data_IF_506064309876
#
_entry.id   IF_506064309876
#
_cell.length_a   1.000
_cell.length_b   1.000
_cell.length_c   1.000
_cell.angle_alpha   90.00
_cell.angle_beta   90.00
_cell.angle_gamma   90.00
#
_symmetry.space_group_name_H-M   'P 1'
#
loop_
_entity.id
_entity.type
_entity.pdbx_description
1 polymer ?
#
# COMPACT_ATOMS: atom_id res chain seq x y z
N UNK A 1 6.51 9.30 15.21
CA UNK A 1 7.05 8.77 14.27
C UNK A 1 5.94 9.00 13.07
N UNK A 2 6.31 8.93 12.07
CA UNK A 2 5.39 9.46 10.69
C UNK A 2 5.54 8.14 10.18
N UNK A 3 4.39 7.50 9.81
CA UNK A 3 3.94 6.07 9.26
C UNK A 3 3.60 6.42 7.82
N UNK A 4 3.11 7.53 7.38
CA UNK A 4 2.28 7.81 5.98
C UNK A 4 3.29 8.53 5.24
N UNK A 5 2.83 7.88 4.22
CA UNK A 5 3.49 8.63 3.01
C UNK A 5 2.72 9.74 2.21
N UNK A 6 2.75 10.12 1.14
CA UNK A 6 1.60 10.91 0.31
C UNK A 6 1.69 10.30 -0.78
N UNK A 7 0.86 10.34 -1.82
CA UNK A 7 0.72 10.43 -3.13
C UNK A 7 2.18 10.71 -4.01
N UNK A 8 2.45 12.14 -3.37
CA UNK A 8 3.63 13.05 -4.57
C UNK A 8 4.89 11.97 -4.11
N UNK A 9 5.18 11.94 -2.00
CA UNK A 9 6.25 11.10 -2.21
C UNK A 9 6.51 9.23 -2.44
N UNK A 10 5.38 8.84 -2.78
CA UNK A 10 5.44 7.58 -3.71
C UNK A 10 5.88 7.47 -4.62
N UNK A 11 5.11 8.70 -5.63
CA UNK A 11 5.00 9.24 -6.72
C UNK A 11 6.77 9.30 -7.26
N UNK A 12 7.52 9.84 -6.33
CA UNK A 12 9.44 10.03 -6.53
C UNK A 12 9.93 8.91 -6.38
N UNK A 13 9.47 8.19 -4.83
CA UNK A 13 10.07 6.76 -4.79
C UNK A 13 9.95 5.88 -6.04
N UNK A 14 8.85 5.91 -6.91
CA UNK A 14 8.94 4.83 -8.25
C UNK A 14 9.24 5.37 -9.29
N UNK A 15 9.72 7.01 -9.10
CA UNK A 15 10.24 7.44 -10.62
C UNK A 15 11.99 7.09 -10.20
N UNK A 16 12.45 6.88 -8.95
CA UNK A 16 13.52 7.06 -8.37
C UNK A 16 13.72 5.54 -8.84
N UNK A 17 12.97 4.87 -9.17
CA UNK A 17 13.08 3.02 -8.85
C UNK A 17 14.05 2.58 -7.82
N UNK A 18 13.82 3.57 -6.18
CA UNK A 18 14.11 3.02 -5.30
C UNK A 18 13.49 1.69 -4.64
N UNK A 19 13.89 0.91 -4.00
CA UNK A 19 13.53 -0.75 -3.61
C UNK A 19 12.27 -0.72 -3.02
N UNK A 20 11.53 -0.53 -2.95
CA UNK A 20 10.24 -1.11 -1.94
C UNK A 20 8.86 -2.25 -2.43
N UNK A 21 8.71 -2.43 -1.99
CA UNK A 21 7.19 -3.19 -2.75
C UNK A 21 6.06 -2.99 -1.97
N UNK A 22 5.31 -2.54 -3.27
CA UNK A 22 3.77 -1.92 -2.75
C UNK A 22 2.44 -2.69 -2.93
N UNK A 23 1.90 -2.51 -1.78
CA UNK A 23 1.05 -3.63 -1.49
C UNK A 23 -0.07 -3.55 -1.12
N UNK A 24 -1.32 -3.62 -1.71
CA UNK A 24 -2.75 -3.82 -2.20
C UNK A 24 -3.32 -4.54 -1.10
N UNK A 25 -4.31 -4.08 0.10
CA UNK A 25 -4.67 -4.79 0.81
C UNK A 25 -6.35 -4.75 0.77
N UNK A 26 -6.41 -4.47 -0.55
CA UNK A 26 -8.17 -4.62 -0.50
C UNK A 26 -8.46 -5.80 -1.34
N UNK A 27 -9.55 -6.18 -1.32
CA UNK A 27 -10.13 -7.53 -1.87
C UNK A 27 -10.04 -7.53 -3.61
N UNK A 28 -10.31 -8.62 -4.17
CA UNK A 28 -10.55 -8.68 -5.48
C UNK A 28 -11.28 -8.10 -6.43
N UNK A 29 -11.80 -7.70 -5.80
CA UNK A 29 -13.16 -7.39 -6.95
C UNK A 29 -12.58 -5.51 -7.07
N UNK A 30 -11.89 -5.36 -6.22
CA UNK A 30 -11.59 -3.82 -6.40
C UNK A 30 -10.27 -3.65 -6.99
N UNK A 31 -8.85 -4.68 -6.63
CA UNK A 31 -8.05 -4.91 -7.34
C UNK A 31 -8.56 -4.96 -9.18
N UNK A 32 -9.46 -5.68 -9.53
CA UNK A 32 -9.98 -5.71 -10.66
C UNK A 32 -10.56 -4.89 -11.58
N UNK A 33 -11.16 -3.33 -10.55
CA UNK A 33 -11.56 -2.52 -11.18
C UNK A 33 -10.13 -1.37 -11.51
N UNK A 34 -9.11 -1.88 -10.90
CA UNK A 34 -7.93 -0.68 -10.62
C UNK A 34 -6.72 -1.02 -9.84
N UNK A 35 -5.97 -0.73 -10.19
CA UNK A 35 -4.62 -0.99 -9.03
C UNK A 35 -3.59 0.12 -9.78
N UNK A 36 -2.60 0.43 -8.39
CA UNK A 36 -1.70 0.92 -8.87
C UNK A 36 -0.48 0.04 -9.99
N UNK A 37 0.43 0.85 -10.85
CA UNK A 37 1.23 -0.29 -10.94
C UNK A 37 2.30 -1.16 -10.08
N UNK A 38 2.52 -2.02 -10.65
CA UNK A 38 3.73 -2.97 -9.68
C UNK A 38 3.34 -3.19 -8.58
N UNK A 39 2.14 -2.65 -8.31
CA UNK A 39 1.32 -3.35 -7.12
C UNK A 39 1.12 -4.74 -6.61
N UNK A 40 1.23 -5.32 -5.82
CA UNK A 40 1.03 -6.82 -5.54
C UNK A 40 0.21 -6.61 -4.54
N UNK A 41 -1.35 -7.95 -4.39
CA UNK A 41 -2.38 -7.88 -4.06
C UNK A 41 -2.28 -8.68 -2.81
N UNK A 42 -2.57 -8.28 -1.39
CA UNK A 42 -2.63 -8.83 -0.19
C UNK A 42 -3.36 -9.09 0.44
N UNK A 43 -5.21 -9.53 -0.18
CA UNK A 43 -5.83 -9.17 0.59
C UNK A 43 -6.24 -9.09 1.93
N UNK A 44 -7.17 -8.26 2.51
CA UNK A 44 -7.20 -8.12 4.10
C UNK A 44 -7.84 -9.35 4.55
N UNK A 45 -8.64 -9.54 4.51
CA UNK A 45 -9.27 -10.90 4.14
C UNK A 45 -8.39 -12.74 4.37
N UNK A 46 -7.22 -12.54 3.66
CA UNK A 46 -6.81 -13.47 3.93
C UNK A 46 -5.23 -12.74 4.27
N UNK A 47 -4.94 -11.71 4.99
CA UNK A 47 -3.60 -10.79 5.51
C UNK A 47 -3.10 -12.08 6.49
N UNK A 48 -3.80 -12.35 7.72
CA UNK A 48 -3.28 -13.49 8.69
C UNK A 48 -2.42 -14.82 7.95
N UNK A 49 -2.95 -15.20 6.66
CA UNK A 49 -2.33 -16.20 6.46
C UNK A 49 -0.83 -15.67 5.26
N UNK A 50 -0.87 -14.09 4.90
CA UNK A 50 0.00 -13.91 3.79
C UNK A 50 1.44 -13.06 4.73
N UNK A 51 0.85 -12.64 5.84
CA UNK A 51 1.58 -11.44 6.26
C UNK A 51 2.98 -11.58 6.87
N UNK A 52 3.31 -13.17 7.17
CA UNK A 52 4.41 -13.30 7.17
C UNK A 52 5.28 -13.05 6.29
N UNK A 53 5.04 -13.21 5.32
CA UNK A 53 5.98 -12.60 3.91
C UNK A 53 6.51 -11.17 3.86
N UNK A 54 5.34 -10.48 4.12
CA UNK A 54 5.90 -9.15 4.29
C UNK A 54 6.99 -8.92 5.67
N UNK A 55 6.21 -9.54 6.51
CA UNK A 55 7.09 -9.39 8.03
C UNK A 55 8.75 -9.37 7.77
N UNK A 56 8.86 -10.46 6.82
CA UNK A 56 10.13 -11.43 6.39
C UNK A 56 11.18 -10.45 5.70
N UNK A 57 10.40 -9.87 4.76
CA UNK A 57 10.99 -9.26 3.32
C UNK A 57 11.82 -8.26 3.93
N UNK A 58 12.88 -7.64 3.95
CA UNK A 58 14.02 -6.47 4.02
C UNK A 58 13.36 -5.45 3.47
N UNK A 59 13.08 -5.65 2.50
CA UNK A 59 12.15 -4.32 1.62
C UNK A 59 11.29 -3.60 2.38
N UNK A 60 11.61 -1.90 2.56
CA UNK A 60 10.60 -1.47 2.69
C UNK A 60 9.18 -1.31 1.79
N UNK A 61 7.77 -1.95 2.79
CA UNK A 61 6.62 -1.80 2.02
C UNK A 61 6.06 -0.63 2.03
N UNK A 62 4.69 -0.54 1.44
CA UNK A 62 4.21 1.06 1.13
C UNK A 62 2.66 -0.14 1.16
N UNK A 63 1.82 0.31 2.07
CA UNK A 63 0.60 -0.45 1.91
C UNK A 63 -0.89 0.39 1.65
N UNK A 64 -1.34 -0.07 0.50
CA UNK A 64 -2.71 1.16 0.14
C UNK A 64 -3.78 0.21 0.10
N UNK A 65 -4.80 1.16 0.76
CA UNK A 65 -6.01 0.19 0.51
C UNK A 65 -7.25 1.57 -0.58
N UNK A 66 -8.55 1.71 -0.31
CA UNK A 66 -9.46 2.66 -1.13
C UNK A 66 -9.02 4.31 -0.60
N UNK A 67 -9.03 4.33 0.94
CA UNK A 67 -8.87 5.86 1.56
C UNK A 67 -7.99 5.56 2.33
N UNK A 68 -7.03 4.68 2.30
CA UNK A 68 -5.89 4.86 3.70
C UNK A 68 -6.48 3.70 4.79
N UNK A 69 -7.99 3.99 5.40
CA UNK A 69 -8.23 3.55 6.62
C UNK A 69 -7.68 2.02 6.90
N UNK A 70 -8.35 0.99 6.04
CA UNK A 70 -7.95 -0.80 5.87
C UNK A 70 -5.82 -0.31 6.05
N UNK A 71 -5.10 -0.04 5.17
CA UNK A 71 -3.92 -0.27 4.74
C UNK A 71 -3.44 0.69 6.34
N UNK A 72 -4.33 1.46 7.10
CA UNK A 72 -3.47 2.23 8.47
C UNK A 72 -3.32 1.29 9.31
N UNK A 73 -4.43 0.27 9.42
CA UNK A 73 -4.77 -0.72 10.16
C UNK A 73 -3.33 -2.00 9.68
N UNK A 74 -3.55 -2.42 8.66
CA UNK A 74 -2.54 -3.50 8.49
C UNK A 74 -0.95 -2.71 8.72
N UNK A 75 -0.63 -1.54 8.78
CA UNK A 75 0.63 -0.83 8.56
C UNK A 75 0.42 -1.71 10.65
N UNK A 76 -0.61 -0.41 11.09
CA UNK A 76 -0.21 -1.06 12.75
C UNK A 76 0.29 -2.75 12.74
N UNK A 77 -0.63 -3.11 12.45
CA UNK A 77 -0.54 -4.75 12.64
C UNK A 77 0.98 -5.25 12.17
N UNK A 78 0.97 -5.49 11.14
CA UNK A 78 2.81 -5.57 10.71
C UNK A 78 3.75 -4.68 11.90
N UNK A 79 3.85 -3.42 12.39
CA UNK A 79 4.74 -3.07 12.90
C UNK A 79 4.62 -3.28 14.50
N UNK A 80 3.66 -3.74 14.94
CA UNK A 80 3.15 -4.55 16.02
C UNK A 80 4.15 -5.97 16.02
N UNK A 81 4.10 -6.46 15.08
CA UNK A 81 4.76 -7.58 14.96
C UNK A 81 6.17 -7.44 14.44
N UNK A 82 6.87 -6.88 14.58
CA UNK A 82 7.85 -6.54 14.43
C UNK A 82 8.50 -5.98 12.49
N UNK A 83 7.64 -5.58 11.97
CA UNK A 83 7.88 -4.67 10.44
C UNK A 83 8.33 -3.15 10.55
N UNK A 84 9.56 -2.85 10.84
CA UNK A 84 9.61 -1.43 11.20
C UNK A 84 9.21 -0.79 10.07
N UNK A 85 9.69 -0.95 9.04
CA UNK A 85 10.15 -0.22 7.64
C UNK A 85 8.80 -0.37 6.68
N UNK A 86 7.38 -0.04 7.19
CA UNK A 86 5.82 -0.55 6.54
C UNK A 86 5.21 1.17 6.58
N UNK A 87 5.02 1.57 5.96
CA UNK A 87 3.93 2.72 5.71
C UNK A 87 2.77 2.85 4.87
N UNK A 88 1.98 3.85 5.37
CA UNK A 88 0.34 3.31 4.46
C UNK A 88 0.70 4.71 3.90
N UNK A 89 0.13 4.68 2.53
CA UNK A 89 -0.14 5.40 1.58
C UNK A 89 -1.74 6.41 1.79
N UNK A 90 -1.51 7.47 2.10
CA UNK A 90 -2.27 8.76 2.92
C UNK A 90 -3.41 8.61 1.95
N UNK A 91 -4.68 8.50 2.44
CA UNK A 91 -5.49 8.83 1.11
C UNK A 91 -5.86 7.40 0.24
N UNK A 92 -5.19 6.49 0.24
CA UNK A 92 -5.09 5.47 -0.44
C UNK A 92 -5.06 5.33 -2.30
N UNK A 93 -5.39 4.85 -2.83
CA UNK A 93 -5.84 4.71 -4.41
C UNK A 93 -6.62 5.99 -4.60
N UNK A 94 -7.61 6.47 -3.96
CA UNK A 94 -8.42 7.52 -4.35
C UNK A 94 -7.40 8.38 -4.15
N UNK A 95 -7.08 8.71 -3.98
CA UNK A 95 -5.73 10.13 -3.65
C UNK A 95 -4.84 10.07 -4.22
N UNK A 96 -4.60 9.14 -5.20
CA UNK A 96 -3.40 8.46 -6.04
C UNK A 96 -3.60 9.42 -7.38
N UNK A 97 -5.36 8.43 -7.20
CA UNK A 97 -6.12 9.21 -8.79
C UNK A 97 -6.54 10.35 -8.97
N UNK A 98 -6.78 11.18 -8.05
CA UNK A 98 -7.09 12.40 -7.95
C UNK A 98 -5.83 13.48 -8.53
N UNK A 99 -4.53 12.95 -7.78
CA UNK A 99 -3.39 13.70 -7.36
C UNK A 99 -2.25 13.46 -8.47
N UNK A 100 -1.91 12.23 -8.51
CA UNK A 100 -1.13 11.97 -9.49
C UNK A 100 -1.50 11.37 -10.79
N UNK A 101 -2.40 10.30 -11.20
CA UNK A 101 -3.06 9.46 -12.11
C UNK A 101 -4.16 9.42 -12.56
N UNK A 102 -4.76 10.47 -13.31
CA UNK A 102 -5.95 10.56 -13.22
C UNK A 102 -6.42 9.32 -13.93
N UNK A 103 -6.24 8.78 -14.85
CA UNK A 103 -6.34 7.53 -15.71
C UNK A 103 -6.33 6.50 -15.04
N UNK A 104 -6.07 6.44 -13.41
CA UNK A 104 -6.44 5.42 -12.20
C UNK A 104 -8.31 5.66 -12.29
N UNK A 105 -8.89 4.97 -12.43
CA UNK A 105 -10.12 5.08 -12.35
C UNK A 105 -10.93 5.16 -11.00
N UNK A 106 -11.86 6.24 -10.50
CA UNK A 106 -12.11 6.56 -9.32
C UNK A 106 -13.50 5.39 -9.29
N UNK A 107 -13.59 5.10 -7.69
CA UNK A 107 -14.52 3.97 -7.73
C UNK A 107 -15.62 3.97 -6.04
#
# INVERSE_FOLDING_TARGET
MEFNITPEQLSELLKERQPLRLIDVREEEEWDICRLPEAELYPMSLLQDLQEELIETEEPIVVYCHHGIRSASVCSQLRYLGKANVFNLSGGIDRWSTEIDPSVPAY
#
